data_IF_331939907084
#
_entry.id   IF_331939907084
#
_cell.length_a   1.000
_cell.length_b   1.000
_cell.length_c   1.000
_cell.angle_alpha   90.00
_cell.angle_beta   90.00
_cell.angle_gamma   90.00
#
_symmetry.space_group_name_H-M   'P 1'
#
loop_
_entity.id
_entity.type
_entity.pdbx_description
1 polymer ?
#
# COMPACT_ATOMS: atom_id res chain seq x y z
N UNK A 1 -9.04 -2.63 16.29
CA UNK A 1 -10.10 -2.51 17.85
C UNK A 1 -11.02 -3.24 17.92
N UNK A 2 -11.80 -4.28 16.55
CA UNK A 2 -12.48 -5.51 17.17
C UNK A 2 -11.92 -6.90 17.21
N UNK A 3 -10.43 -6.61 16.95
CA UNK A 3 -9.76 -8.19 16.99
C UNK A 3 -9.56 -8.79 16.21
N UNK A 4 -10.60 -8.20 14.77
CA UNK A 4 -9.98 -8.87 13.59
C UNK A 4 -8.53 -8.95 12.91
N UNK A 5 -7.56 -7.78 13.34
CA UNK A 5 -6.07 -8.01 12.78
C UNK A 5 -5.40 -8.27 13.73
N UNK A 6 -5.06 -8.54 14.54
CA UNK A 6 -4.19 -8.71 15.84
C UNK A 6 -4.54 -10.13 16.81
N UNK A 7 -6.11 -10.28 16.69
CA UNK A 7 -6.67 -11.44 17.42
C UNK A 7 -7.49 -10.85 18.27
N UNK A 8 -8.61 -11.99 19.09
CA UNK A 8 -9.35 -11.16 20.62
C UNK A 8 -8.79 -11.02 21.09
N UNK A 9 -7.75 -11.51 21.65
CA UNK A 9 -7.27 -11.41 22.76
C UNK A 9 -5.98 -10.31 22.90
N UNK A 10 -5.75 -10.00 21.45
CA UNK A 10 -4.64 -8.61 21.68
C UNK A 10 -5.43 -7.07 22.00
N UNK A 11 -4.97 -6.38 23.12
CA UNK A 11 -5.36 -4.80 23.15
C UNK A 11 -4.46 -4.41 22.40
N UNK A 12 -4.40 -2.84 22.21
CA UNK A 12 -3.64 -1.93 20.96
C UNK A 12 -4.22 -0.67 21.98
N UNK A 13 -3.03 0.12 21.41
CA UNK A 13 -2.94 1.60 21.92
C UNK A 13 -2.87 2.31 20.00
N UNK A 14 -3.56 3.05 20.25
CA UNK A 14 -3.63 4.29 19.11
C UNK A 14 -3.53 5.41 19.20
N UNK A 15 -1.95 5.84 18.39
CA UNK A 15 -1.03 7.17 18.44
C UNK A 15 -1.90 7.48 16.76
N UNK A 16 -2.88 8.65 17.18
CA UNK A 16 -2.78 9.39 16.18
C UNK A 16 -2.06 10.81 16.19
N UNK A 17 -1.52 10.83 14.90
CA UNK A 17 -0.59 11.92 14.57
C UNK A 17 -1.89 13.00 13.28
N UNK A 18 -1.41 14.16 13.36
CA UNK A 18 -2.26 15.11 12.51
C UNK A 18 -1.46 16.20 12.79
N UNK A 19 -1.65 17.58 11.76
CA UNK A 19 -1.00 19.01 12.46
C UNK A 19 -1.68 19.16 13.12
N UNK A 20 -1.12 20.67 13.79
CA UNK A 20 -1.62 21.46 15.04
C UNK A 20 -2.69 21.82 14.79
N UNK A 21 -3.52 22.62 13.46
CA UNK A 21 -4.91 22.94 13.01
C UNK A 21 -5.85 21.80 13.08
N UNK A 22 -5.67 21.01 12.98
CA UNK A 22 -6.75 19.77 12.85
C UNK A 22 -6.70 18.66 14.34
N UNK A 23 -5.75 19.40 15.30
CA UNK A 23 -6.08 18.33 16.30
C UNK A 23 -7.35 18.75 17.19
N UNK A 24 -8.03 19.83 16.92
CA UNK A 24 -9.68 19.65 17.45
C UNK A 24 -10.20 18.68 16.73
N UNK A 25 -10.08 18.83 15.43
CA UNK A 25 -11.32 17.61 14.54
C UNK A 25 -11.10 16.02 14.91
N UNK A 26 -9.74 16.00 15.21
CA UNK A 26 -8.82 14.54 15.83
C UNK A 26 -9.58 14.50 16.97
N UNK A 27 -9.89 15.51 18.05
CA UNK A 27 -10.47 15.01 19.47
C UNK A 27 -12.21 14.62 19.20
N UNK A 28 -12.49 14.72 18.03
CA UNK A 28 -14.29 14.90 17.79
C UNK A 28 -14.04 13.20 17.50
N UNK A 29 -12.91 12.58 16.28
CA UNK A 29 -12.48 11.49 15.52
C UNK A 29 -12.75 10.53 17.43
N UNK A 30 -11.66 11.06 18.18
CA UNK A 30 -11.44 10.13 19.72
C UNK A 30 -13.12 9.85 20.49
N UNK A 31 -13.28 10.95 20.46
CA UNK A 31 -14.84 10.52 20.58
C UNK A 31 -15.82 9.66 19.98
N UNK A 32 -15.65 9.27 18.82
CA UNK A 32 -16.71 8.68 18.35
C UNK A 32 -15.77 7.28 18.31
N UNK A 33 -14.77 6.97 18.22
CA UNK A 33 -13.95 6.30 18.89
C UNK A 33 -14.07 5.03 20.60
N UNK A 34 -14.37 6.26 21.21
CA UNK A 34 -14.77 6.18 22.87
C UNK A 34 -16.55 5.54 22.65
N UNK A 35 -17.48 6.14 22.24
CA UNK A 35 -18.82 5.56 21.75
C UNK A 35 -18.81 4.64 21.24
N UNK A 36 -18.05 3.92 20.16
CA UNK A 36 -18.03 2.70 19.58
C UNK A 36 -17.84 1.41 20.48
N UNK A 37 -17.07 2.10 21.63
CA UNK A 37 -17.18 1.22 23.13
C UNK A 37 -16.28 -0.23 22.33
N UNK A 38 -14.99 0.41 21.99
CA UNK A 38 -14.19 -1.43 20.96
C UNK A 38 -13.60 -2.02 22.57
N UNK A 39 -13.67 -3.11 22.68
CA UNK A 39 -12.97 -3.69 23.94
C UNK A 39 -11.52 -3.92 23.83
N UNK A 40 -10.87 -3.53 22.75
CA UNK A 40 -9.32 -4.17 22.41
C UNK A 40 -8.67 -2.46 22.86
N UNK A 41 -9.01 -1.77 22.79
CA UNK A 41 -8.51 -0.09 22.91
C UNK A 41 -8.27 -0.04 24.13
N UNK A 42 -6.91 -0.22 24.46
CA UNK A 42 -6.48 0.66 25.93
C UNK A 42 -6.34 1.85 26.25
N UNK A 43 -5.46 2.75 24.66
CA UNK A 43 -5.50 4.07 24.68
C UNK A 43 -5.62 4.38 23.46
N UNK A 44 -5.88 5.81 23.48
CA UNK A 44 -5.38 6.73 22.56
C UNK A 44 -4.84 7.84 22.72
N UNK A 45 -3.52 8.06 21.81
CA UNK A 45 -2.76 9.27 22.23
C UNK A 45 -3.14 10.17 20.84
N UNK A 46 -3.12 11.61 20.92
CA UNK A 46 -2.87 12.30 19.91
C UNK A 46 -2.07 13.03 20.08
N UNK A 47 -1.51 13.31 18.83
CA UNK A 47 -0.17 14.40 18.83
C UNK A 47 -0.20 15.28 17.54
N UNK A 48 0.59 16.25 17.73
CA UNK A 48 0.74 16.99 16.17
C UNK A 48 2.71 16.75 16.04
N UNK A 49 3.68 15.71 17.25
CA UNK A 49 4.50 15.47 17.37
C UNK A 49 5.03 14.51 16.70
N UNK A 50 5.64 13.38 15.11
CA UNK A 50 5.89 12.53 14.80
C UNK A 50 6.79 11.57 15.92
N UNK A 51 7.80 12.15 16.91
CA UNK A 51 8.63 11.99 17.87
C UNK A 51 7.58 11.13 18.91
N UNK A 52 6.27 11.66 19.17
CA UNK A 52 5.80 11.02 19.86
C UNK A 52 4.62 10.30 19.78
N UNK A 53 4.23 10.58 18.40
CA UNK A 53 3.43 9.37 17.73
C UNK A 53 3.80 7.95 17.60
N UNK A 54 4.96 7.83 17.24
CA UNK A 54 5.73 6.97 17.03
C UNK A 54 6.65 5.98 17.74
N UNK A 55 6.43 6.77 19.03
CA UNK A 55 7.23 6.14 20.64
C UNK A 55 6.50 5.01 20.43
N UNK A 56 7.56 3.32 21.03
CA UNK A 56 6.92 2.01 21.19
C UNK A 56 6.04 1.54 19.84
N UNK A 57 6.05 2.34 19.33
CA UNK A 57 4.73 1.82 18.00
C UNK A 57 4.91 0.34 17.23
N UNK A 58 4.59 -0.60 17.25
CA UNK A 58 4.84 -1.45 16.18
C UNK A 58 4.03 -1.66 14.86
N UNK A 59 2.92 -0.79 14.76
CA UNK A 59 2.72 -0.25 13.64
C UNK A 59 2.68 1.03 13.13
N UNK A 60 2.78 1.40 12.23
CA UNK A 60 3.03 2.53 11.84
C UNK A 60 2.61 3.15 9.97
N UNK A 61 1.01 3.46 9.96
CA UNK A 61 0.20 3.89 8.85
C UNK A 61 0.64 5.18 8.76
N UNK A 62 1.67 5.56 7.19
CA UNK A 62 1.54 7.14 6.63
C UNK A 62 0.73 7.03 6.10
N UNK A 63 -0.71 7.72 6.35
CA UNK A 63 -1.55 8.09 5.60
C UNK A 63 -1.95 9.71 5.21
N UNK A 64 -0.96 10.39 6.14
CA UNK A 64 -1.09 11.73 5.97
C UNK A 64 -0.38 12.35 4.61
N UNK A 65 -1.16 12.97 3.64
CA UNK A 65 -0.34 13.50 2.65
C UNK A 65 -1.07 14.67 2.22
N UNK A 66 -0.32 15.85 1.41
CA UNK A 66 -1.43 16.76 0.97
C UNK A 66 -1.75 16.25 -0.34
N UNK A 67 -3.12 16.00 -0.85
CA UNK A 67 -3.80 16.39 -1.88
C UNK A 67 -3.39 16.48 -3.08
N UNK A 68 -3.50 16.10 -4.66
CA UNK A 68 -3.32 16.93 -5.73
C UNK A 68 -3.96 18.12 -6.00
N UNK A 69 -4.02 18.64 -6.01
CA UNK A 69 -4.21 20.50 -6.01
C UNK A 69 -4.99 19.90 -7.78
N UNK A 70 -5.99 21.27 -8.16
CA UNK A 70 -6.13 21.53 -9.38
C UNK A 70 -5.09 22.39 -10.59
N UNK A 71 -4.59 21.08 -11.12
CA UNK A 71 -3.30 22.27 -11.93
C UNK A 71 -2.13 21.53 -11.60
N UNK A 72 -2.15 21.02 -10.84
CA UNK A 72 -1.13 20.39 -10.08
C UNK A 72 -0.34 19.20 -10.72
N UNK A 73 1.05 19.37 -11.32
CA UNK A 73 1.63 18.18 -11.59
C UNK A 73 2.04 17.28 -10.89
N UNK A 74 2.75 15.88 -11.17
CA UNK A 74 2.94 14.31 -10.66
C UNK A 74 4.02 15.14 -9.60
N UNK A 75 5.34 15.55 -10.56
CA UNK A 75 6.25 16.31 -9.82
C UNK A 75 6.23 17.13 -8.57
N UNK A 76 5.39 18.26 -8.81
CA UNK A 76 5.02 19.11 -7.73
C UNK A 76 4.56 18.22 -6.45
N UNK A 77 3.76 17.40 -6.71
CA UNK A 77 3.21 16.72 -5.42
C UNK A 77 4.38 16.15 -4.79
N UNK A 78 4.94 15.49 -5.32
CA UNK A 78 6.27 14.67 -4.84
C UNK A 78 7.26 15.82 -3.92
N UNK A 79 7.23 16.74 -4.32
CA UNK A 79 8.24 17.68 -3.89
C UNK A 79 7.15 18.65 -2.31
N UNK A 80 6.09 18.37 -2.55
CA UNK A 80 5.33 18.91 -1.36
C UNK A 80 5.70 18.02 -0.46
N UNK A 81 5.08 16.78 -1.01
CA UNK A 81 4.87 15.67 0.26
C UNK A 81 6.25 14.97 0.56
N UNK A 82 7.37 14.97 0.11
CA UNK A 82 8.70 14.49 0.37
C UNK A 82 9.19 14.85 2.02
N UNK A 83 9.39 16.59 2.32
CA UNK A 83 9.49 16.64 3.14
C UNK A 83 8.76 16.00 4.70
N UNK A 84 7.60 15.86 4.82
CA UNK A 84 6.71 14.99 5.42
C UNK A 84 6.99 13.98 6.02
N UNK A 85 7.57 13.16 4.92
CA UNK A 85 8.09 12.23 4.93
C UNK A 85 9.51 11.68 5.09
N UNK A 86 10.40 12.98 4.52
CA UNK A 86 11.33 13.03 5.70
C UNK A 86 11.21 12.84 7.24
N UNK A 87 10.44 13.82 7.82
CA UNK A 87 10.30 14.47 8.81
C UNK A 87 9.94 12.59 9.57
N UNK A 88 8.46 12.43 8.90
CA UNK A 88 8.36 10.80 9.69
C UNK A 88 9.03 9.78 9.70
N UNK A 89 10.23 9.47 8.61
CA UNK A 89 10.68 9.00 8.39
C UNK A 89 11.94 8.82 9.62
N UNK A 90 12.30 9.46 9.88
CA UNK A 90 13.57 10.19 11.44
C UNK A 90 13.02 9.96 12.48
N UNK A 91 11.38 10.30 12.41
CA UNK A 91 10.86 10.22 13.65
C UNK A 91 10.87 8.44 14.14
N UNK A 92 10.47 7.81 12.98
CA UNK A 92 10.48 6.25 13.52
C UNK A 92 11.36 5.54 13.85
N UNK A 93 12.66 6.15 14.04
CA UNK A 93 13.81 5.90 15.09
C UNK A 93 12.91 5.90 16.36
N UNK A 94 12.09 6.38 16.99
CA UNK A 94 11.36 5.98 18.59
C UNK A 94 10.35 4.98 18.49
N UNK A 95 10.27 4.23 17.15
CA UNK A 95 9.47 3.23 17.23
C UNK A 95 10.11 1.52 17.75
N UNK A 96 8.87 0.48 17.77
CA UNK A 96 9.54 -0.29 18.83
C UNK A 96 10.40 -1.21 17.62
N UNK A 97 11.80 -2.46 17.86
CA UNK A 97 12.35 -2.92 17.03
C UNK A 97 11.66 -3.52 16.34
N UNK A 98 10.75 -4.30 16.60
CA UNK A 98 9.67 -5.13 15.71
C UNK A 98 9.01 -4.17 14.75
N UNK A 99 8.87 -3.05 14.09
CA UNK A 99 7.57 -2.01 14.12
C UNK A 99 7.83 -2.15 12.14
N UNK A 100 6.85 -2.23 11.54
CA UNK A 100 6.33 -2.50 10.51
C UNK A 100 5.48 -1.64 9.72
N UNK A 101 6.10 -1.13 8.81
CA UNK A 101 5.60 0.69 8.04
C UNK A 101 4.92 0.43 6.91
N UNK A 102 3.54 1.10 6.89
CA UNK A 102 2.43 1.16 5.51
C UNK A 102 2.78 2.77 4.99
N UNK A 103 3.13 2.49 4.19
CA UNK A 103 2.53 4.28 3.33
C UNK A 103 1.40 4.30 2.85
N UNK A 104 -0.15 4.86 2.86
CA UNK A 104 -0.91 4.90 1.88
C UNK A 104 -0.59 6.28 1.40
N UNK A 105 -0.02 7.71 1.63
CA UNK A 105 -0.24 8.68 1.80
C UNK A 105 0.82 8.71 0.14
N UNK A 106 -0.28 9.30 -0.77
CA UNK A 106 0.39 9.63 -2.28
C UNK A 106 1.28 10.61 -2.47
N UNK A 107 2.64 10.20 -3.58
CA UNK A 107 2.72 9.00 -4.29
C UNK A 107 3.24 8.09 -3.51
N UNK A 108 2.39 6.74 -2.89
CA UNK A 108 3.06 6.01 -2.05
C UNK A 108 4.23 5.71 -2.31
N UNK A 109 4.48 5.11 -3.54
CA UNK A 109 5.65 4.24 -3.81
C UNK A 109 6.75 5.05 -3.30
N UNK A 110 6.60 6.69 -3.74
CA UNK A 110 7.89 7.43 -3.92
C UNK A 110 7.86 8.04 -2.32
N UNK A 111 6.73 8.30 -1.77
CA UNK A 111 6.64 8.20 -0.43
C UNK A 111 7.84 7.62 0.60
N UNK A 112 6.97 6.41 0.59
CA UNK A 112 7.49 5.25 0.83
C UNK A 112 9.40 5.07 0.44
N UNK A 113 9.89 5.22 -0.33
CA UNK A 113 11.35 5.18 -0.76
C UNK A 113 11.74 6.48 0.21
N UNK A 114 11.22 7.75 0.32
CA UNK A 114 11.79 8.75 1.01
C UNK A 114 11.79 8.55 2.69
N UNK A 115 10.94 7.99 3.37
CA UNK A 115 10.53 7.45 4.75
C UNK A 115 11.38 6.20 5.05
N UNK A 116 11.51 5.52 4.10
CA UNK A 116 13.01 4.32 4.37
C UNK A 116 14.17 4.93 4.11
N UNK A 117 14.44 5.66 3.30
CA UNK A 117 15.76 5.90 3.26
C UNK A 117 15.66 6.81 4.55
N UNK A 118 14.78 7.65 5.25
CA UNK A 118 15.68 8.22 6.44
C UNK A 118 15.60 7.60 7.43
N UNK A 119 14.74 6.35 7.27
CA UNK A 119 14.20 5.97 8.60
C UNK A 119 15.70 5.00 8.81
N UNK A 120 16.66 3.77 7.90
CA UNK A 120 17.36 3.46 7.47
C UNK A 120 18.77 4.22 8.41
N UNK A 121 18.86 5.22 8.21
CA UNK A 121 19.68 6.52 9.33
C UNK A 121 19.87 5.88 10.31
N UNK A 122 18.59 6.10 11.10
CA UNK A 122 18.02 5.71 12.53
C UNK A 122 18.10 4.68 12.99
N UNK A 123 18.30 3.45 12.12
CA UNK A 123 18.33 1.98 12.32
C UNK A 123 17.38 0.89 12.12
N UNK A 124 16.48 1.68 11.52
CA UNK A 124 15.24 0.65 10.51
C UNK A 124 15.53 0.04 9.58
N UNK A 125 15.73 -0.85 9.65
CA UNK A 125 15.75 -1.81 8.30
C UNK A 125 14.65 -1.80 7.13
N UNK A 126 14.71 -1.67 6.02
CA UNK A 126 14.20 -1.38 4.44
C UNK A 126 12.99 -2.61 4.47
N UNK A 127 13.25 -3.50 4.25
CA UNK A 127 12.87 -4.89 4.71
C UNK A 127 11.40 -4.70 5.69
N UNK A 128 11.14 -3.37 6.40
CA UNK A 128 10.06 -3.43 7.29
C UNK A 128 9.21 -2.15 6.87
N UNK A 129 9.28 -1.87 5.63
CA UNK A 129 8.53 -0.49 5.03
C UNK A 129 8.09 -1.56 3.37
N UNK A 130 6.86 -1.16 3.32
CA UNK A 130 5.58 -1.56 2.14
C UNK A 130 5.05 -0.11 2.12
N UNK A 131 4.80 0.29 0.67
CA UNK A 131 3.59 1.06 0.29
C UNK A 131 2.60 0.34 -0.04
N UNK A 132 1.15 0.98 0.04
CA UNK A 132 0.00 0.38 -0.18
C UNK A 132 -0.22 0.07 -1.92
N UNK A 133 0.02 -1.09 -2.19
CA UNK A 133 -1.19 -1.20 -3.40
C UNK A 133 -2.24 -2.27 -3.61
N UNK A 134 -2.70 -2.71 -2.15
CA UNK A 134 -3.82 -3.60 -1.89
C UNK A 134 -5.02 -2.91 -2.23
N UNK A 135 -5.33 -2.17 -2.07
CA UNK A 135 -6.51 -1.46 -2.81
C UNK A 135 -6.68 -1.72 -4.18
N UNK A 136 -5.72 -1.60 -5.23
CA UNK A 136 -5.19 -1.59 -6.42
C UNK A 136 -5.77 -3.16 -6.81
N UNK A 137 -5.01 -3.94 -5.72
CA UNK A 137 -5.35 -5.76 -5.77
C UNK A 137 -6.90 -5.85 -5.51
N UNK A 138 -7.46 -5.27 -4.53
CA UNK A 138 -9.01 -5.61 -4.07
C UNK A 138 -9.76 -5.14 -5.28
N UNK A 139 -9.37 -3.71 -6.31
CA UNK A 139 -10.15 -3.60 -7.38
C UNK A 139 -10.14 -4.61 -8.51
N UNK A 140 -9.13 -4.82 -8.59
CA UNK A 140 -8.68 -5.96 -10.03
C UNK A 140 -9.60 -7.24 -9.46
N UNK A 141 -9.46 -7.30 -8.06
CA UNK A 141 -10.20 -9.23 -7.89
C UNK A 141 -11.73 -8.58 -7.80
N UNK A 142 -12.25 -7.35 -7.67
CA UNK A 142 -13.69 -7.25 -7.59
C UNK A 142 -13.90 -7.27 -9.10
N UNK A 143 -12.93 -7.04 -9.62
CA UNK A 143 -13.02 -7.02 -12.04
C UNK A 143 -13.15 -8.17 -12.01
N UNK A 144 -12.43 -8.71 -11.76
CA UNK A 144 -12.49 -10.72 -12.06
C UNK A 144 -14.20 -11.25 -11.58
N UNK A 145 -13.85 -11.04 -10.55
CA UNK A 145 -15.07 -11.95 -9.86
C UNK A 145 -16.77 -11.63 -10.54
N UNK A 146 -16.97 -10.54 -10.57
CA UNK A 146 -17.87 -9.30 -10.99
C UNK A 146 -17.93 -9.72 -13.36
N UNK A 147 -16.93 -10.16 -13.57
CA UNK A 147 -16.88 -10.93 -15.43
C UNK A 147 -16.81 -12.47 -14.94
N UNK A 148 -16.66 -12.81 -14.29
CA UNK A 148 -16.68 -14.09 -14.01
C UNK A 148 -17.41 -14.61 -13.77
N UNK A 149 -18.81 -13.90 -12.45
CA UNK A 149 -19.60 -14.02 -11.86
C UNK A 149 -19.73 -14.83 -10.88
N UNK A 150 -18.48 -15.27 -10.77
CA UNK A 150 -17.89 -15.76 -8.57
C UNK A 150 -17.91 -14.54 -7.91
N UNK A 151 -17.63 -15.46 -6.83
CA UNK A 151 -17.60 -14.51 -5.17
C UNK A 151 -15.69 -13.91 -5.43
N UNK A 152 -15.66 -12.57 -4.56
CA UNK A 152 -14.35 -11.87 -4.59
C UNK A 152 -13.51 -12.96 -3.91
N UNK A 153 -13.83 -14.25 -3.37
CA UNK A 153 -12.54 -14.62 -2.61
C UNK A 153 -12.04 -15.73 -3.61
N UNK A 154 -13.19 -16.52 -4.04
CA UNK A 154 -13.20 -17.45 -5.58
C UNK A 154 -11.49 -16.69 -6.16
N UNK A 155 -11.28 -15.81 -6.38
CA UNK A 155 -10.06 -15.10 -7.49
C UNK A 155 -9.09 -14.36 -5.98
N UNK A 156 -7.68 -15.73 -6.90
CA UNK A 156 -6.39 -15.17 -6.11
C UNK A 156 -4.99 -15.19 -6.89
N UNK A 157 -4.22 -15.13 -6.36
CA UNK A 157 -2.95 -14.58 -6.94
C UNK A 157 -3.02 -13.28 -7.82
N UNK A 158 -3.69 -12.88 -7.59
CA UNK A 158 -3.67 -11.01 -8.34
C UNK A 158 -2.76 -10.58 -7.89
N UNK A 159 -1.78 -10.00 -9.31
CA UNK A 159 -0.54 -8.90 -8.83
C UNK A 159 -1.16 -7.68 -9.16
N UNK A 160 -0.21 -6.56 -8.44
CA UNK A 160 -0.28 -5.10 -9.09
C UNK A 160 1.37 -5.01 -9.12
N UNK A 161 1.41 -5.22 -10.27
CA UNK A 161 3.19 -4.33 -10.79
C UNK A 161 3.27 -2.76 -10.54
N UNK A 162 4.60 -2.53 -9.62
CA UNK A 162 4.81 -1.20 -10.31
C UNK A 162 4.44 0.09 -9.39
N UNK A 163 4.28 0.94 -9.62
CA UNK A 163 3.94 2.34 -9.34
C UNK A 163 2.53 2.36 -8.53
N UNK A 164 2.22 2.79 -7.68
CA UNK A 164 0.57 3.18 -7.56
C UNK A 164 0.09 4.22 -8.10
N UNK A 165 -0.18 3.89 -9.21
CA UNK A 165 -0.54 5.11 -10.30
C UNK A 165 -0.84 4.61 -11.67
N UNK A 166 -1.04 5.71 -12.42
CA UNK A 166 -1.70 5.16 -13.86
C UNK A 166 -1.08 4.43 -14.70
N UNK A 167 0.14 4.01 -14.18
CA UNK A 167 1.41 3.29 -14.84
C UNK A 167 1.49 1.77 -14.73
N UNK A 168 0.43 1.32 -13.26
CA UNK A 168 0.68 -0.09 -12.73
C UNK A 168 -0.20 -0.64 -13.58
N UNK A 169 0.19 -1.64 -13.68
CA UNK A 169 -0.03 -3.25 -13.94
C UNK A 169 -0.94 -4.37 -13.55
N UNK A 170 -2.07 -3.98 -13.09
CA UNK A 170 -2.55 -5.34 -12.88
C UNK A 170 -3.00 -6.68 -13.46
N UNK A 171 -2.05 -7.66 -12.65
CA UNK A 171 -1.80 -8.92 -13.90
C UNK A 171 -2.87 -10.02 -13.76
N UNK A 172 -3.97 -9.81 -15.00
CA UNK A 172 -5.10 -11.14 -14.62
C UNK A 172 -4.37 -12.26 -15.21
N UNK A 173 -3.19 -12.18 -16.15
CA UNK A 173 -2.82 -13.22 -16.65
C UNK A 173 -2.36 -14.88 -15.54
N UNK A 174 -1.69 -14.21 -14.63
CA UNK A 174 -1.23 -15.26 -13.59
C UNK A 174 -2.41 -15.42 -12.65
N UNK A 175 -3.22 -14.64 -12.48
CA UNK A 175 -4.20 -14.82 -11.26
C UNK A 175 -5.11 -15.99 -11.89
N UNK A 176 -5.63 -15.97 -10.74
CA UNK A 176 -6.63 -18.15 -10.59
C UNK A 176 -8.14 -17.19 -9.98
N UNK A 177 -9.33 -18.31 -10.43
CA UNK A 177 -10.45 -18.36 -10.32
C UNK A 177 -10.90 -19.98 -9.84
N UNK A 178 -11.36 -19.99 -8.76
CA UNK A 178 -11.11 -21.07 -7.89
C UNK A 178 -10.13 -22.29 -8.62
N UNK A 179 -8.53 -21.53 -8.77
CA UNK A 179 -7.60 -22.35 -8.88
C UNK A 179 -7.62 -22.45 -10.03
N UNK A 180 -8.46 -21.93 -11.44
CA UNK A 180 -8.43 -21.80 -12.61
C UNK A 180 -7.67 -20.83 -13.09
N UNK A 181 -6.45 -20.98 -14.31
CA UNK A 181 -5.82 -19.55 -14.70
C UNK A 181 -7.30 -18.84 -15.11
N UNK A 182 -7.16 -17.53 -15.26
CA UNK A 182 -8.27 -16.43 -15.44
C UNK A 182 -8.25 -16.46 -17.11
N UNK A 183 -7.25 -16.61 -17.47
CA UNK A 183 -7.78 -16.13 -18.94
C UNK A 183 -8.55 -17.29 -19.66
N UNK A 184 -8.72 -18.64 -19.02
CA UNK A 184 -9.02 -19.78 -19.08
C UNK A 184 -11.16 -19.59 -18.85
N UNK A 185 -11.04 -19.34 -17.86
CA UNK A 185 -12.52 -18.60 -17.33
C UNK A 185 -12.83 -17.51 -17.80
N UNK A 186 -12.69 -16.46 -18.19
CA UNK A 186 -12.95 -15.44 -18.36
C UNK A 186 -12.92 -15.38 -20.33
N UNK A 187 -12.19 -15.98 -20.87
CA UNK A 187 -12.13 -16.29 -21.99
C UNK A 187 -11.84 -14.97 -23.08
N UNK A 188 -11.75 -13.60 -22.38
CA UNK A 188 -12.08 -12.73 -23.46
C UNK A 188 -10.65 -11.87 -22.97
N UNK A 189 -9.11 -12.19 -23.91
CA UNK A 189 -8.08 -11.77 -23.77
C UNK A 189 -8.13 -10.11 -24.35
N UNK A 190 -9.09 -9.55 -25.06
CA UNK A 190 -9.07 -8.30 -25.10
C UNK A 190 -9.57 -7.59 -23.88
N UNK A 191 -10.59 -8.04 -23.47
CA UNK A 191 -10.79 -7.09 -22.03
C UNK A 191 -10.02 -7.23 -21.63
N UNK A 192 -9.69 -8.48 -20.95
CA UNK A 192 -8.00 -8.64 -19.40
C UNK A 192 -6.91 -7.57 -19.74
N UNK A 193 -6.46 -7.33 -21.61
CA UNK A 193 -5.12 -6.68 -21.47
C UNK A 193 -5.67 -4.82 -21.99
N UNK A 194 -6.84 -4.82 -21.74
CA UNK A 194 -7.77 -3.35 -22.26
C UNK A 194 -8.63 -2.79 -21.12
N UNK A 195 -9.68 -3.14 -21.18
CA UNK A 195 -10.76 -2.65 -20.40
C UNK A 195 -10.45 -2.50 -18.59
N UNK A 196 -9.96 -3.47 -18.85
CA UNK A 196 -9.79 -4.49 -17.20
C UNK A 196 -8.63 -3.50 -16.68
N UNK A 197 -7.68 -3.69 -17.43
CA UNK A 197 -6.70 -2.54 -16.93
C UNK A 197 -6.89 -1.36 -17.12
N UNK A 198 -7.45 -0.87 -17.63
CA UNK A 198 -8.26 0.34 -17.78
C UNK A 198 -9.16 0.98 -16.41
N UNK A 199 -9.92 0.05 -16.29
CA UNK A 199 -10.79 -0.11 -15.30
C UNK A 199 -10.15 -0.01 -13.77
N UNK A 200 -9.34 -0.85 -13.51
CA UNK A 200 -8.47 -0.44 -12.39
C UNK A 200 -7.44 0.59 -12.23
N UNK A 201 -6.57 0.85 -13.21
CA UNK A 201 -5.66 2.40 -13.25
C UNK A 201 -6.55 3.42 -13.02
N UNK A 202 -7.53 3.48 -13.69
CA UNK A 202 -8.50 4.97 -13.57
C UNK A 202 -9.59 4.86 -12.79
N UNK A 203 -9.94 3.91 -11.49
CA UNK A 203 -10.68 3.91 -10.52
C UNK A 203 -10.97 4.90 -9.72
N UNK A 204 -9.49 5.21 -8.83
CA UNK A 204 -9.45 6.64 -8.25
C UNK A 204 -10.04 7.96 -8.86
N UNK A 205 -9.52 8.06 -9.89
CA UNK A 205 -10.41 9.23 -10.95
C UNK A 205 -11.47 9.26 -10.97
N UNK A 206 -12.38 7.94 -11.24
CA UNK A 206 -13.62 7.90 -11.48
C UNK A 206 -14.61 7.92 -9.62
N UNK A 207 -13.76 7.41 -8.85
CA UNK A 207 -14.36 7.86 -7.49
C UNK A 207 -14.75 9.12 -7.24
N UNK A 208 -13.31 10.28 -7.22
CA UNK A 208 -12.73 11.32 -7.62
C UNK A 208 -14.27 11.83 -8.13
N UNK A 209 -14.92 11.90 -9.54
CA UNK A 209 -15.77 12.17 -9.99
C UNK A 209 -17.12 11.93 -9.81
N UNK A 210 -17.24 11.05 -9.24
CA UNK A 210 -18.68 10.56 -8.67
C UNK A 210 -18.56 11.21 -7.08
N UNK A 211 -17.66 11.12 -6.74
CA UNK A 211 -18.02 11.63 -4.86
C UNK A 211 -17.42 13.15 -4.62
N UNK A 212 -16.62 14.04 -5.55
CA UNK A 212 -15.90 14.94 -5.04
C UNK A 212 -14.84 15.06 -4.42
N UNK A 213 -14.59 13.30 -3.40
CA UNK A 213 -13.73 13.76 -2.75
C UNK A 213 -12.90 11.91 -3.08
N UNK A 214 -11.48 11.65 -2.49
CA UNK A 214 -10.61 10.78 -2.72
C UNK A 214 -11.43 9.09 -2.04
N UNK A 215 -10.91 8.28 -2.14
CA UNK A 215 -11.26 7.04 -1.87
C UNK A 215 -10.90 7.14 -0.17
N UNK A 216 -12.00 6.89 0.65
CA UNK A 216 -11.88 6.97 2.09
C UNK A 216 -11.62 5.33 2.77
N UNK A 217 -13.40 4.24 3.18
CA UNK A 217 -13.92 3.78 3.09
C UNK A 217 -12.64 2.37 2.87
N UNK A 218 -12.60 2.16 1.00
CA UNK A 218 -11.80 1.37 0.32
C UNK A 218 -10.60 1.49 0.72
N UNK A 219 -10.13 2.69 1.01
CA UNK A 219 -8.53 2.86 1.15
C UNK A 219 -8.02 1.70 2.69
N UNK A 220 -9.03 2.56 3.22
CA UNK A 220 -8.88 2.15 5.27
C UNK A 220 -9.01 0.61 4.63
N UNK A 221 -9.90 0.01 4.41
CA UNK A 221 -10.33 -1.97 4.23
C UNK A 221 -9.04 -1.97 3.46
N UNK A 222 -8.21 -1.36 2.57
CA UNK A 222 -7.26 -1.95 1.90
C UNK A 222 -5.76 -1.81 2.71
N UNK A 223 -5.96 -1.07 3.68
CA UNK A 223 -4.61 -0.78 4.56
C UNK A 223 -4.96 -1.63 5.52
N UNK A 224 -6.49 -2.10 6.11
CA UNK A 224 -6.24 -3.12 7.29
C UNK A 224 -5.98 -5.04 6.62
N UNK A 225 -6.68 -4.66 5.30
CA UNK A 225 -6.37 -6.21 4.74
C UNK A 225 -4.75 -6.45 4.55
N UNK A 226 -3.68 -5.05 4.25
CA UNK A 226 -2.81 -5.53 4.14
C UNK A 226 -2.21 -5.92 5.25
N UNK A 227 -2.07 -5.11 6.54
CA UNK A 227 -1.66 -5.71 7.99
C UNK A 227 -2.17 -6.63 7.87
N UNK A 228 -3.25 -7.00 8.16
CA UNK A 228 -3.83 -8.87 7.96
C UNK A 228 -3.17 -9.52 7.60
N UNK A 229 -2.65 -9.46 5.80
CA UNK A 229 -1.85 -10.04 5.46
C UNK A 229 -0.32 -10.13 5.86
N UNK A 230 0.06 -9.07 6.19
CA UNK A 230 1.46 -9.32 6.96
C UNK A 230 1.49 -9.71 8.33
N UNK A 231 1.02 -9.69 9.10
CA UNK A 231 0.36 -10.57 10.27
C UNK A 231 0.31 -11.86 10.35
N UNK A 232 -0.39 -12.60 9.08
CA UNK A 232 -0.92 -13.72 8.71
C UNK A 232 0.28 -14.75 8.07
N UNK A 233 0.19 -15.62 7.48
CA UNK A 233 0.90 -16.79 6.91
C UNK A 233 -0.07 -16.44 5.71
N UNK A 234 0.72 -16.10 4.33
CA UNK A 234 0.23 -16.67 3.24
C UNK A 234 -0.26 -17.63 2.90
N UNK A 235 -1.32 -18.41 2.16
CA UNK A 235 -1.50 -20.28 1.74
C UNK A 235 -0.68 -20.02 1.12
N UNK A 236 -0.62 -21.57 0.91
CA UNK A 236 0.24 -22.27 -0.21
C UNK A 236 -0.14 -22.16 -1.73
N UNK A 237 0.72 -21.60 -2.44
CA UNK A 237 0.18 -21.87 -3.85
C UNK A 237 -0.34 -20.00 -4.06
N UNK A 238 -0.46 -18.79 -3.06
CA UNK A 238 -1.31 -18.28 -3.25
C UNK A 238 -0.15 -16.80 -2.83
N UNK A 239 -0.57 -15.68 -3.02
CA UNK A 239 0.32 -14.26 -2.91
C UNK A 239 -0.94 -13.02 -3.07
N UNK A 240 -0.14 -12.13 -2.71
CA UNK A 240 -0.66 -10.81 -2.33
C UNK A 240 0.05 -9.37 -2.75
N UNK A 241 -0.53 -8.90 -2.96
CA UNK A 241 0.26 -7.37 -3.78
C UNK A 241 0.64 -6.38 -2.62
N UNK A 242 2.08 -5.85 -2.70
CA UNK A 242 2.54 -4.93 -1.78
C UNK A 242 4.02 -3.95 -2.38
N UNK A 243 4.01 -3.06 -2.40
CA UNK A 243 5.41 -2.02 -2.88
C UNK A 243 6.14 -2.36 -1.93
N UNK A 244 7.30 -3.25 -2.17
CA UNK A 244 8.77 -3.54 -1.08
C UNK A 244 9.81 -3.23 -1.63
N UNK A 245 10.71 -2.44 -1.30
CA UNK A 245 12.27 -2.62 -1.52
C UNK A 245 12.23 -3.49 -2.58
N UNK A 246 13.01 -3.05 -3.13
CA UNK A 246 13.17 -4.35 -4.99
C UNK A 246 14.57 -4.75 -4.46
N UNK A 247 15.04 -5.93 -4.48
CA UNK A 247 15.78 -6.73 -4.14
C UNK A 247 16.38 -7.36 -5.62
N UNK A 248 16.02 -6.82 -6.51
CA UNK A 248 16.84 -7.22 -8.09
C UNK A 248 15.82 -7.83 -8.70
N UNK A 249 15.00 -8.72 -7.81
CA UNK A 249 13.59 -9.75 -8.88
C UNK A 249 13.14 -9.16 -9.49
N UNK A 250 12.74 -9.81 -10.71
CA UNK A 250 12.45 -9.81 -12.41
C UNK A 250 13.22 -8.35 -12.94
N UNK A 251 14.29 -8.05 -12.49
CA UNK A 251 15.30 -7.14 -13.25
C UNK A 251 14.97 -5.87 -12.56
N UNK A 252 13.82 -5.50 -11.62
CA UNK A 252 13.94 -4.42 -11.52
C UNK A 252 15.47 -3.90 -10.21
N UNK A 253 15.61 -2.65 -10.05
CA UNK A 253 16.27 -1.57 -9.78
C UNK A 253 16.32 -1.96 -8.65
N UNK A 254 17.31 -2.61 -7.63
CA UNK A 254 17.47 -2.19 -6.32
C UNK A 254 17.31 -1.61 -5.46
N UNK A 255 16.33 -1.01 -4.60
CA UNK A 255 16.26 0.07 -3.69
C UNK A 255 14.49 0.55 -3.78
N UNK A 256 14.62 0.33 -5.22
CA UNK A 256 13.34 0.91 -5.73
C UNK A 256 11.60 0.64 -4.80
N UNK A 257 11.50 1.22 -4.50
CA UNK A 257 10.15 0.81 -3.94
C UNK A 257 8.91 -0.26 -4.84
N UNK A 258 9.10 -0.61 -5.27
CA UNK A 258 8.01 -1.57 -6.21
C UNK A 258 6.89 -2.35 -6.12
N UNK A 259 6.48 -2.49 -6.74
CA UNK A 259 4.78 -3.73 -6.43
C UNK A 259 4.90 -4.39 -6.80
N UNK A 260 5.43 -5.51 -5.72
CA UNK A 260 5.25 -7.30 -6.14
C UNK A 260 4.41 -8.03 -5.80
N UNK A 261 4.16 -9.34 -6.84
CA UNK A 261 3.45 -10.07 -5.57
C UNK A 261 4.44 -10.93 -4.32
N UNK A 262 3.83 -10.67 -3.62
CA UNK A 262 4.52 -11.13 -2.03
C UNK A 262 4.30 -11.97 -0.92
N UNK A 263 4.70 -12.86 -0.31
CA UNK A 263 3.88 -13.36 0.60
C UNK A 263 5.08 -13.71 2.30
N UNK A 264 4.39 -13.82 3.13
CA UNK A 264 4.55 -13.93 4.29
C UNK A 264 4.97 -15.72 4.38
N UNK A 265 5.60 -15.97 5.73
CA UNK A 265 6.19 -17.70 5.88
C UNK A 265 5.62 -17.50 7.27
N UNK A 266 4.60 -16.70 8.06
CA UNK A 266 4.70 -16.71 9.38
C UNK A 266 5.73 -16.50 10.47
N UNK A 267 6.63 -16.77 10.34
CA UNK A 267 7.31 -16.39 11.04
C UNK A 267 8.02 -14.65 10.86
N UNK A 268 7.36 -13.93 10.33
CA UNK A 268 7.36 -12.06 9.50
C UNK A 268 8.06 -12.17 9.08
N UNK A 269 8.94 -13.12 8.05
CA UNK A 269 9.87 -12.95 6.72
C UNK A 269 8.63 -12.65 5.27
N UNK A 270 8.69 -10.68 5.11
CA UNK A 270 7.84 -11.01 3.52
C UNK A 270 9.27 -11.20 2.48
N UNK A 271 8.99 -11.92 2.00
CA UNK A 271 9.76 -12.66 0.08
C UNK A 271 9.09 -12.00 -0.82
N UNK A 272 9.44 -11.63 -1.89
CA UNK A 272 9.12 -11.36 -3.44
C UNK A 272 8.55 -13.22 -4.01
N UNK A 273 7.68 -13.16 -4.07
CA UNK A 273 7.23 -14.56 -4.74
C UNK A 273 8.47 -14.62 -6.01
N UNK A 274 8.91 -15.43 -6.73
CA UNK A 274 9.87 -15.82 -7.75
C UNK A 274 8.79 -16.63 -8.74
N UNK A 275 9.57 -17.10 -10.04
CA UNK A 275 9.55 -17.58 -10.83
C UNK A 275 8.04 -17.41 -12.05
N UNK A 276 7.19 -15.89 -11.45
CA UNK A 276 5.96 -16.15 -12.11
C UNK A 276 6.09 -15.39 -13.83
N UNK A 277 5.59 -16.43 -14.41
CA UNK A 277 5.99 -16.43 -15.83
C UNK A 277 5.45 -14.49 -16.34
N UNK A 278 5.94 -14.21 -17.00
CA UNK A 278 5.55 -12.49 -17.27
C UNK A 278 6.26 -12.81 -19.01
N UNK A 279 4.73 -13.08 -19.92
CA UNK A 279 5.00 -12.76 -21.67
C UNK A 279 5.29 -11.28 -21.69
N UNK A 280 5.46 -11.41 -22.76
CA UNK A 280 5.83 -10.00 -23.76
C UNK A 280 4.71 -8.30 -23.50
N UNK A 281 3.68 -8.50 -23.36
CA UNK A 281 3.36 -7.81 -23.30
C UNK A 281 3.41 -7.22 -21.22
N UNK A 282 3.19 -8.27 -20.48
CA UNK A 282 3.19 -8.13 -18.90
C UNK A 282 4.87 -7.15 -19.01
N UNK A 283 5.69 -7.70 -19.64
CA UNK A 283 7.04 -6.90 -19.54
C UNK A 283 7.32 -5.63 -20.20
N UNK A 284 6.37 -5.30 -21.42
CA UNK A 284 6.35 -4.03 -21.44
C UNK A 284 5.58 -2.94 -20.61
N UNK A 285 4.43 -3.45 -19.98
CA UNK A 285 3.93 -2.83 -18.95
C UNK A 285 4.66 -2.62 -17.64
N UNK A 286 5.50 -3.60 -17.02
CA UNK A 286 6.41 -3.51 -16.16
C UNK A 286 7.22 -2.47 -16.52
N UNK A 287 8.16 -2.39 -17.35
CA UNK A 287 9.03 -1.58 -18.06
C UNK A 287 8.48 -0.40 -18.03
N UNK A 288 7.32 0.44 -18.36
CA UNK A 288 6.65 1.57 -18.11
C UNK A 288 6.71 1.81 -16.48
N UNK A 289 6.00 1.29 -15.95
CA UNK A 289 5.91 1.32 -14.43
C UNK A 289 7.17 1.77 -13.69
N UNK A 290 8.22 0.82 -14.29
CA UNK A 290 9.57 1.01 -13.42
C UNK A 290 9.82 2.36 -14.11
N UNK A 291 10.09 2.88 -15.47
CA UNK A 291 10.83 3.91 -15.82
C UNK A 291 9.92 5.65 -15.17
N UNK A 292 8.44 5.04 -15.05
CA UNK A 292 8.09 6.37 -13.91
C UNK A 292 8.22 6.25 -12.84
N UNK A 293 8.83 5.08 -12.07
CA UNK A 293 9.25 4.91 -10.61
C UNK A 293 11.03 5.58 -10.61
N UNK A 294 11.84 5.40 -11.56
CA UNK A 294 12.91 5.70 -11.91
C UNK A 294 13.03 7.71 -11.79
N UNK A 295 12.26 8.03 -12.81
CA UNK A 295 11.80 9.69 -12.92
C UNK A 295 11.65 9.89 -11.48
N UNK A 296 10.68 9.53 -11.01
CA UNK A 296 10.56 9.67 -9.45
C UNK A 296 11.48 9.81 -8.37
N UNK A 297 12.06 8.65 -8.37
CA UNK A 297 13.27 8.63 -7.50
C UNK A 297 14.08 9.64 -8.06
N UNK A 298 14.67 10.26 -9.19
CA UNK A 298 15.26 11.38 -9.33
C UNK A 298 14.96 12.59 -9.45
N UNK A 299 13.63 12.88 -9.10
CA UNK A 299 12.93 14.18 -8.60
C UNK A 299 13.60 14.34 -7.18
N UNK A 300 13.46 13.30 -6.17
CA UNK A 300 13.31 13.30 -5.15
C UNK A 300 14.75 12.95 -4.49
N UNK A 301 15.94 13.09 -5.40
CA UNK A 301 17.15 12.41 -4.91
C UNK A 301 18.24 13.36 -4.10
N UNK A 302 17.38 14.71 -4.03
CA UNK A 302 18.15 15.36 -2.86
C UNK A 302 17.91 14.92 -0.99
N UNK A 303 16.25 14.49 -1.09
CA UNK A 303 15.83 13.80 0.22
C UNK A 303 16.47 12.54 0.13
N UNK A 304 16.91 11.96 -0.38
CA UNK A 304 18.02 10.57 -0.43
C UNK A 304 19.26 10.91 0.14
N UNK A 305 20.08 12.25 0.07
CA UNK A 305 20.91 12.24 0.79
C UNK A 305 20.77 12.18 2.26
#
# INVERSE_FOLDING_TARGET
ASGEIFGHDTRISLHLLEITPALKALEGVVMEIEDCAFPLVDEVVITDRAEEAFDGVNWALLVGSKPRGKGMERGDLIRENGPIFVGQGKALGKAAEDVRILVVGNPANTNCLIAMHQAEKEGIPRERFAAMTRLDQNRAQAQLAQKAGVEVGDVTNVTIWGNHSATQYPDAENARINGRPVPEVVGDMGWLRGEFIDTVQQRGAAVIAARGLSSAASAANAALDHVMSMEGTTPEGDWFSAAVPSDGSYGIEEGLVFSFPVRIDGQGGCGIVQGVELGDFALEKIAATTAELQEEKAVVAELLK
#
